data_IF_666059062753
#
_entry.id   IF_666059062753
#
_cell.length_a   1.000
_cell.length_b   1.000
_cell.length_c   1.000
_cell.angle_alpha   90.00
_cell.angle_beta   90.00
_cell.angle_gamma   90.00
#
_symmetry.space_group_name_H-M   'P 1'
#
loop_
_entity.id
_entity.type
_entity.pdbx_description
1 polymer ?
#
# COMPACT_ATOMS: atom_id res chain seq x y z
N UNK A 1 -7.88 13.23 -13.20
CA UNK A 1 -7.68 14.10 -12.23
C UNK A 1 -9.37 14.31 -11.30
N UNK A 2 -8.75 14.08 -9.90
CA UNK A 2 -9.91 14.06 -9.14
C UNK A 2 -9.72 15.37 -8.39
N UNK A 3 -10.65 16.54 -7.40
CA UNK A 3 -11.00 17.08 -6.44
C UNK A 3 -11.38 16.28 -5.04
N UNK A 4 -10.90 16.61 -4.23
CA UNK A 4 -11.11 16.07 -2.86
C UNK A 4 -11.14 16.97 -2.04
N UNK A 5 -12.29 16.78 -1.34
CA UNK A 5 -12.43 17.92 0.12
C UNK A 5 -12.75 17.28 1.25
N UNK A 6 -11.79 17.85 2.06
CA UNK A 6 -11.89 17.22 3.32
C UNK A 6 -12.61 18.29 4.43
N UNK A 7 -13.49 17.63 5.22
CA UNK A 7 -14.10 18.30 6.37
C UNK A 7 -13.36 17.44 7.44
N UNK A 8 -13.19 18.82 8.70
CA UNK A 8 -13.17 18.39 9.89
C UNK A 8 -11.72 18.56 10.18
N UNK A 9 -10.78 18.46 9.22
CA UNK A 9 -9.88 18.74 9.64
C UNK A 9 -8.84 19.08 10.56
N UNK A 10 -8.64 19.20 11.59
CA UNK A 10 -7.90 19.78 12.73
C UNK A 10 -6.69 21.21 12.23
N UNK A 11 -7.13 22.35 12.57
CA UNK A 11 -6.12 23.56 12.60
C UNK A 11 -4.59 23.01 12.93
N UNK A 12 -4.28 22.58 13.97
CA UNK A 12 -2.77 22.15 13.81
C UNK A 12 -2.18 21.23 13.01
N UNK A 13 -3.17 20.32 13.04
CA UNK A 13 -2.56 19.19 11.54
C UNK A 13 -2.38 19.88 10.21
N UNK A 14 -3.15 21.15 9.74
CA UNK A 14 -3.08 22.13 8.74
C UNK A 14 -1.84 22.72 8.62
N UNK A 15 -1.88 23.09 9.85
CA UNK A 15 -0.87 23.89 9.74
C UNK A 15 1.15 23.13 9.49
N UNK A 16 0.74 22.00 10.56
CA UNK A 16 2.31 21.19 10.00
C UNK A 16 2.08 20.43 8.76
N UNK A 17 0.77 20.61 8.06
CA UNK A 17 1.15 20.36 6.86
C UNK A 17 1.41 21.25 5.91
N UNK A 18 0.71 22.57 5.99
CA UNK A 18 1.66 23.77 5.16
C UNK A 18 3.31 23.98 5.16
N UNK A 19 3.21 23.66 6.85
CA UNK A 19 5.47 23.82 7.03
C UNK A 19 5.59 22.91 5.97
N UNK A 20 5.48 21.31 6.19
CA UNK A 20 6.25 20.58 5.54
C UNK A 20 5.69 20.95 3.71
N UNK A 21 4.77 21.34 3.19
CA UNK A 21 4.65 21.66 2.27
C UNK A 21 5.71 22.69 1.28
N UNK A 22 5.58 23.63 2.89
CA UNK A 22 6.40 25.44 2.40
C UNK A 22 8.02 24.47 2.06
N UNK A 23 8.55 23.68 3.14
CA UNK A 23 9.60 23.08 2.96
C UNK A 23 9.96 22.35 2.00
N UNK A 24 9.22 21.60 1.30
CA UNK A 24 8.88 20.77 0.12
C UNK A 24 9.34 21.67 -0.89
N UNK A 25 8.47 22.69 -1.05
CA UNK A 25 8.78 23.89 -1.88
C UNK A 25 7.28 23.54 -2.71
N UNK A 26 6.61 22.86 -2.55
CA UNK A 26 4.78 23.21 -2.93
C UNK A 26 3.94 23.63 -2.53
N UNK A 27 2.92 23.72 -3.13
CA UNK A 27 2.13 24.25 -2.72
C UNK A 27 1.12 23.02 -1.99
N UNK A 28 0.23 23.50 -0.63
CA UNK A 28 -0.05 22.76 -0.30
C UNK A 28 -0.97 21.44 -1.02
N UNK A 29 -1.96 21.68 -1.72
CA UNK A 29 -2.82 20.54 -2.74
C UNK A 29 -1.93 19.55 -3.05
N UNK A 30 -0.72 20.05 -3.86
CA UNK A 30 0.08 19.49 -4.01
C UNK A 30 0.86 18.41 -3.08
N UNK A 31 1.41 18.94 -2.27
CA UNK A 31 2.05 18.27 -1.27
C UNK A 31 1.18 16.94 -0.81
N UNK A 32 -0.13 17.17 -0.34
CA UNK A 32 -0.95 16.54 0.72
C UNK A 32 -1.48 15.53 -0.38
N UNK A 33 -1.96 15.80 -1.79
CA UNK A 33 -2.08 15.47 -3.14
C UNK A 33 -0.93 14.15 -3.17
N UNK A 34 -0.05 13.95 -2.85
CA UNK A 34 1.42 13.18 -3.26
C UNK A 34 1.72 12.54 -1.85
N UNK A 35 0.75 13.08 -0.88
CA UNK A 35 0.80 12.04 0.50
C UNK A 35 -0.14 10.89 0.67
N UNK A 36 -1.50 11.39 0.26
CA UNK A 36 -2.44 10.58 -0.42
C UNK A 36 -2.08 9.74 -1.40
N UNK A 37 -1.53 9.88 -2.86
CA UNK A 37 -1.57 9.02 -3.81
C UNK A 37 -0.16 7.57 -3.14
N UNK A 38 0.76 8.33 -2.00
CA UNK A 38 1.51 7.39 -1.33
C UNK A 38 0.67 6.56 -0.47
N UNK A 39 -0.34 7.13 0.19
CA UNK A 39 -1.16 6.14 0.86
C UNK A 39 -1.80 5.08 0.12
N UNK A 40 -2.15 5.23 -1.20
CA UNK A 40 -3.27 4.63 -1.60
C UNK A 40 -2.21 3.21 -2.27
N UNK A 41 -1.16 3.78 -2.67
CA UNK A 41 -0.40 2.77 -3.54
C UNK A 41 0.15 1.54 -2.51
N UNK A 42 -0.12 1.65 -1.27
CA UNK A 42 0.61 0.89 -0.07
C UNK A 42 -0.76 0.08 0.20
N UNK A 43 -0.81 -1.41 -0.37
CA UNK A 43 -2.05 -2.28 0.17
C UNK A 43 -2.14 -2.30 1.69
N UNK A 44 -3.38 -2.59 2.08
CA UNK A 44 -2.85 -3.29 3.08
C UNK A 44 -3.56 -4.47 3.36
N UNK A 45 -2.89 -5.31 4.82
CA UNK A 45 -2.69 -6.49 5.11
C UNK A 45 -3.75 -7.22 4.62
N UNK A 46 -5.00 -6.32 4.91
CA UNK A 46 -6.01 -7.44 4.14
C UNK A 46 -6.45 -7.38 2.76
N UNK A 47 -5.98 -6.19 2.11
CA UNK A 47 -6.31 -6.17 0.85
C UNK A 47 -5.47 -7.19 -0.22
N UNK A 48 -4.01 -7.15 0.59
CA UNK A 48 -3.24 -8.48 -0.08
C UNK A 48 -3.89 -9.68 0.11
N UNK A 49 -4.41 -9.98 1.55
CA UNK A 49 -4.92 -11.50 1.58
C UNK A 49 -6.16 -11.48 0.65
N UNK A 50 -7.18 -10.72 0.15
CA UNK A 50 -8.35 -10.87 -0.24
C UNK A 50 -7.61 -11.14 -1.99
N UNK A 51 -6.54 -10.39 -1.84
CA UNK A 51 -5.83 -10.52 -3.59
C UNK A 51 -5.26 -12.24 -3.66
N UNK A 52 -4.59 -12.66 -2.66
CA UNK A 52 -3.81 -13.54 -2.40
C UNK A 52 -4.63 -14.86 -2.37
N UNK A 53 -5.77 -14.64 -1.65
CA UNK A 53 -6.89 -16.31 -1.82
C UNK A 53 -7.46 -16.23 -3.02
N UNK A 54 -8.43 -14.86 -3.80
CA UNK A 54 -8.83 -14.55 -5.13
C UNK A 54 -7.69 -14.38 -6.25
N UNK A 55 -6.67 -14.55 -5.81
CA UNK A 55 -5.77 -15.38 -7.08
C UNK A 55 -5.20 -17.13 -6.44
N UNK A 56 -6.32 -17.88 -5.74
CA UNK A 56 -5.76 -19.06 -5.68
C UNK A 56 -5.06 -19.79 -6.99
N UNK A 57 -4.12 -20.20 -6.79
CA UNK A 57 -3.04 -20.72 -8.04
C UNK A 57 -3.48 -22.26 -7.92
N UNK A 58 -4.41 -22.40 -8.83
CA UNK A 58 -4.53 -23.65 -9.39
C UNK A 58 -2.97 -24.56 -9.71
N UNK A 59 -2.30 -24.49 -10.37
CA UNK A 59 -1.35 -24.47 -10.89
C UNK A 59 -0.25 -24.76 -10.08
N UNK A 60 -0.23 -24.23 -8.27
CA UNK A 60 0.83 -24.45 -7.24
C UNK A 60 1.50 -25.64 -6.93
N UNK A 61 2.66 -25.51 -6.95
CA UNK A 61 3.10 -27.34 -6.04
C UNK A 61 2.26 -27.42 -4.82
N UNK A 62 1.76 -28.50 -4.49
CA UNK A 62 1.41 -29.15 -3.19
C UNK A 62 2.55 -29.26 -2.17
N UNK A 63 2.43 -29.30 -1.21
CA UNK A 63 3.01 -29.71 0.43
C UNK A 63 3.80 -30.95 -0.27
N UNK A 64 2.98 -31.67 -0.70
CA UNK A 64 3.57 -33.01 -1.10
C UNK A 64 4.48 -33.25 -1.81
N UNK A 65 4.65 -32.86 -2.66
CA UNK A 65 5.60 -32.16 -4.15
C UNK A 65 6.89 -31.66 -3.76
N UNK A 66 6.27 -31.29 -2.97
CA UNK A 66 7.76 -30.21 -2.43
C UNK A 66 8.48 -30.63 -1.51
N UNK A 67 7.67 -31.68 -0.63
CA UNK A 67 8.34 -32.69 0.17
C UNK A 67 9.18 -33.67 -0.23
N UNK A 68 8.96 -34.22 -1.11
CA UNK A 68 9.71 -35.22 -2.42
C UNK A 68 10.51 -34.65 -2.94
N UNK A 69 10.72 -32.98 -3.52
CA UNK A 69 11.70 -32.40 -3.98
C UNK A 69 12.64 -32.41 -3.67
N UNK A 70 12.22 -32.11 -1.93
CA UNK A 70 13.73 -31.72 -1.11
C UNK A 70 14.14 -33.15 -0.56
N UNK A 71 13.37 -34.50 -0.57
CA UNK A 71 13.89 -35.61 -0.08
C UNK A 71 14.78 -36.36 -1.32
N UNK A 72 14.13 -35.86 -2.51
CA UNK A 72 14.73 -36.54 -4.19
C UNK A 72 16.33 -35.84 -3.27
N UNK A 73 16.17 -34.44 -3.66
CA UNK A 73 17.97 -33.66 -3.60
C UNK A 73 18.75 -33.76 -2.27
N UNK A 74 18.22 -34.96 -1.59
CA UNK A 74 19.50 -35.61 -0.45
C UNK A 74 19.68 -36.73 -0.34
N UNK A 75 19.41 -37.01 -1.50
CA UNK A 75 20.07 -38.64 -2.00
C UNK A 75 21.73 -38.45 -3.12
#
# INVERSE_FOLDING_TARGET
>A
MGTLYIRGVDSAAIDVLKARAAAAGMSLSAYVGGELAKLAARPTNAELAERLWSQSRPDGLTTDEIVEAVRASRR
#
